data_IF_403538951268
#
_entry.id   IF_403538951268
#
_cell.length_a   1.000
_cell.length_b   1.000
_cell.length_c   1.000
_cell.angle_alpha   90.00
_cell.angle_beta   90.00
_cell.angle_gamma   90.00
#
_symmetry.space_group_name_H-M   'P 1'
#
loop_
_entity.id
_entity.type
_entity.pdbx_description
1 polymer ?
#
# COMPACT_ATOMS: atom_id res chain seq x y z
N UNK A 1 2.84 -10.91 -18.87
CA UNK A 1 3.49 -11.25 -17.86
C UNK A 1 2.78 -10.95 -16.69
N UNK A 2 2.46 -11.66 -15.97
CA UNK A 2 1.27 -11.48 -14.64
C UNK A 2 1.82 -11.83 -13.36
N UNK A 3 1.65 -10.62 -13.00
CA UNK A 3 2.10 -10.11 -11.48
C UNK A 3 0.76 -10.44 -10.26
N UNK A 4 1.03 -10.85 -9.41
CA UNK A 4 0.50 -11.90 -8.53
C UNK A 4 0.37 -11.00 -7.31
N UNK A 5 -0.49 -9.87 -6.91
CA UNK A 5 -0.93 -9.00 -5.94
C UNK A 5 -1.27 -9.40 -4.83
N UNK A 6 -0.62 -9.58 -3.49
CA UNK A 6 -1.28 -10.10 -2.73
C UNK A 6 -1.37 -9.26 -1.42
N UNK A 7 -2.09 -8.40 -1.04
CA UNK A 7 -2.48 -7.33 0.13
C UNK A 7 -3.47 -6.87 1.31
N UNK A 8 -3.32 -6.54 1.98
CA UNK A 8 -3.94 -6.76 3.57
C UNK A 8 -6.00 -6.70 3.12
N UNK A 9 -5.67 -5.21 2.37
CA UNK A 9 -7.37 -4.11 2.37
C UNK A 9 -7.40 -4.02 0.85
N UNK A 10 -8.87 -3.12 0.64
CA UNK A 10 -8.92 -2.95 -0.59
C UNK A 10 -8.49 -1.00 -0.74
N UNK A 11 -7.84 -0.57 0.24
CA UNK A 11 -6.78 0.63 -0.82
C UNK A 11 -6.17 0.40 -1.44
N UNK A 12 -5.15 -0.90 -0.91
CA UNK A 12 -4.46 -1.33 -1.94
C UNK A 12 -4.87 -1.69 -3.12
N UNK A 13 -5.77 -2.40 -3.06
CA UNK A 13 -6.25 -2.50 -4.55
C UNK A 13 -6.66 -0.97 -5.48
N UNK A 14 -7.57 -0.61 -4.94
CA UNK A 14 -7.67 0.57 -5.54
C UNK A 14 -6.07 1.36 -5.74
N UNK A 15 -5.12 1.65 -5.04
CA UNK A 15 -3.78 2.38 -5.50
C UNK A 15 -3.47 1.28 -6.71
N UNK A 16 -3.15 0.13 -6.57
CA UNK A 16 -2.64 -0.79 -7.51
C UNK A 16 -3.49 -0.44 -8.84
N UNK A 17 -4.88 -0.75 -9.06
CA UNK A 17 -5.74 -0.16 -10.30
C UNK A 17 -5.14 1.16 -10.91
N UNK A 18 -4.72 2.26 -9.99
CA UNK A 18 -4.04 3.18 -10.58
C UNK A 18 -2.76 3.05 -11.24
N UNK A 19 -2.04 2.24 -10.49
CA UNK A 19 -0.70 2.30 -10.84
C UNK A 19 -0.55 0.98 -12.06
N UNK A 20 -1.69 0.02 -12.51
CA UNK A 20 -1.54 -0.82 -13.20
C UNK A 20 -1.27 -0.09 -14.42
N UNK A 21 -2.13 0.57 -15.24
CA UNK A 21 -1.82 1.03 -16.32
C UNK A 21 -0.47 1.94 -16.51
N UNK A 22 0.67 2.40 -16.35
CA UNK A 22 2.04 2.56 -16.07
C UNK A 22 2.69 1.85 -16.60
N UNK A 23 2.12 0.36 -16.57
CA UNK A 23 3.39 -0.78 -16.02
C UNK A 23 2.94 -1.58 -17.77
N UNK A 24 3.65 -1.26 -18.91
CA UNK A 24 3.40 -2.19 -19.95
C UNK A 24 3.43 -3.54 -20.36
N UNK A 25 2.52 -3.81 -20.76
CA UNK A 25 3.06 -5.81 -20.93
C UNK A 25 2.58 -6.67 -19.84
N UNK A 26 2.07 -5.70 -18.45
CA UNK A 26 2.00 -6.23 -16.98
C UNK A 26 0.04 -6.66 -16.95
N UNK A 27 -0.32 -7.89 -16.85
CA UNK A 27 -1.62 -8.45 -16.08
C UNK A 27 -1.26 -8.51 -14.55
N UNK A 28 -2.25 -8.38 -13.53
CA UNK A 28 -2.29 -8.00 -12.70
C UNK A 28 -3.32 -9.15 -12.13
N UNK A 29 -3.26 -10.07 -11.04
CA UNK A 29 -4.42 -10.96 -9.99
C UNK A 29 -4.11 -9.82 -8.59
N UNK A 30 -5.40 -9.40 -8.50
CA UNK A 30 -5.53 -8.74 -7.03
C UNK A 30 -5.96 -9.37 -6.17
N UNK A 31 -5.33 -9.97 -5.12
CA UNK A 31 -5.47 -10.57 -4.10
C UNK A 31 -5.20 -9.65 -2.66
N UNK A 32 -7.02 -9.58 -2.12
CA UNK A 32 -7.12 -8.97 -0.36
C UNK A 32 -6.97 -10.19 0.08
N UNK A 33 -6.36 -10.18 1.22
CA UNK A 33 -6.20 -11.00 1.82
C UNK A 33 -7.26 -10.88 3.46
N UNK A 34 -7.81 -9.67 3.37
CA UNK A 34 -8.62 -9.69 4.50
C UNK A 34 -7.74 -9.62 5.81
N UNK A 35 -6.76 -8.86 5.93
CA UNK A 35 -5.93 -8.36 7.06
C UNK A 35 -4.79 -9.76 7.21
N UNK A 36 -3.92 -9.03 8.09
CA UNK A 36 -2.32 -9.76 7.80
C UNK A 36 -2.34 -10.92 8.27
N UNK A 37 -3.03 -11.17 9.39
CA UNK A 37 -2.69 -12.68 9.83
C UNK A 37 -3.01 -13.74 9.03
N UNK A 38 -3.94 -13.59 7.35
CA UNK A 38 -4.03 -14.31 6.69
C UNK A 38 -3.08 -14.14 5.10
N UNK A 39 -2.41 -13.45 5.43
CA UNK A 39 -2.16 -12.82 4.30
C UNK A 39 -0.58 -14.30 4.11
N UNK A 40 -0.18 -15.09 4.99
CA UNK A 40 0.86 -16.16 4.67
C UNK A 40 0.09 -17.09 4.15
N UNK A 41 -1.26 -17.28 4.64
CA UNK A 41 -2.18 -18.42 4.06
C UNK A 41 -2.37 -18.22 2.40
N UNK A 42 -2.71 -16.44 2.24
CA UNK A 42 -3.11 -16.72 0.78
C UNK A 42 -1.78 -16.93 -0.15
N UNK A 43 -0.43 -16.41 0.70
CA UNK A 43 0.02 -16.52 -0.48
C UNK A 43 0.61 -18.29 -1.08
N UNK A 44 0.40 -19.07 0.38
CA UNK A 44 0.39 -20.11 0.01
C UNK A 44 -0.10 -21.21 -0.89
N UNK A 45 -2.06 -20.85 -0.91
CA UNK A 45 -2.92 -21.18 -1.48
C UNK A 45 -3.26 -20.84 -2.71
N UNK A 46 -2.56 -19.24 -3.25
CA UNK A 46 -3.32 -18.57 -4.19
C UNK A 46 -1.49 -18.92 -5.29
N UNK A 47 -0.43 -18.82 -4.68
CA UNK A 47 0.96 -19.12 -5.45
C UNK A 47 1.61 -20.33 -5.37
N UNK A 48 0.83 -21.19 -4.31
CA UNK A 48 1.26 -22.73 -4.48
C UNK A 48 1.08 -23.99 -5.62
N UNK A 49 -0.04 -23.51 -6.38
CA UNK A 49 -0.96 -24.37 -7.79
C UNK A 49 0.22 -23.91 -9.09
N UNK A 50 1.18 -22.47 -8.83
CA UNK A 50 1.18 -21.98 -9.58
C UNK A 50 2.92 -22.07 -9.99
N UNK A 51 3.52 -22.59 -8.95
CA UNK A 51 5.03 -22.85 -8.87
C UNK A 51 5.89 -23.73 -10.01
N UNK A 52 6.09 -23.40 -10.68
CA UNK A 52 6.52 -24.69 -11.80
C UNK A 52 6.30 -24.71 -13.23
N UNK A 53 5.10 -23.66 -12.93
CA UNK A 53 3.72 -24.01 -14.49
C UNK A 53 4.48 -22.70 -15.13
N UNK A 54 4.75 -21.55 -14.87
CA UNK A 54 5.19 -20.54 -15.71
C UNK A 54 6.10 -19.54 -14.42
N UNK A 55 6.63 -18.48 -15.32
CA UNK A 55 7.36 -17.59 -14.73
C UNK A 55 6.37 -16.38 -13.26
N UNK A 56 6.86 -16.67 -12.18
CA UNK A 56 6.13 -15.87 -10.77
C UNK A 56 6.49 -14.81 -10.79
N UNK A 57 5.81 -13.99 -10.78
CA UNK A 57 5.86 -12.03 -9.86
C UNK A 57 5.06 -12.23 -9.16
N UNK A 58 5.53 -11.58 -7.96
CA UNK A 58 4.75 -11.89 -6.93
C UNK A 58 5.05 -10.35 -6.24
N UNK A 59 3.91 -9.13 -5.78
CA UNK A 59 3.85 -8.27 -4.87
C UNK A 59 3.38 -8.40 -3.70
N UNK A 60 3.84 -8.20 -2.74
CA UNK A 60 3.18 -8.10 -1.46
C UNK A 60 3.04 -6.96 -0.71
N UNK A 61 1.80 -6.75 -0.67
CA UNK A 61 2.13 -5.56 0.54
C UNK A 61 1.49 -5.42 1.88
N UNK A 62 2.20 -4.89 2.71
CA UNK A 62 1.94 -5.03 3.95
C UNK A 62 2.01 -3.70 4.71
N UNK A 63 0.97 -3.66 5.65
CA UNK A 63 0.95 -2.69 6.44
C UNK A 63 2.22 -2.16 7.97
N UNK A 64 2.14 -1.30 8.35
CA UNK A 64 3.62 -1.46 9.94
C UNK A 64 2.23 -1.48 11.05
N UNK A 65 2.09 -2.13 11.66
CA UNK A 65 1.43 -1.94 12.72
C UNK A 65 2.26 -1.80 13.98
N UNK A 66 3.19 -0.67 14.19
CA UNK A 66 4.34 -0.65 15.31
C UNK A 66 3.68 -0.34 16.68
N UNK A 67 2.80 -0.17 16.81
CA UNK A 67 2.03 0.13 18.25
C UNK A 67 1.61 -0.91 18.70
N UNK A 68 1.43 -2.68 18.28
CA UNK A 68 1.32 -4.09 18.32
C UNK A 68 2.78 -4.82 18.52
N UNK A 69 4.01 -3.66 18.75
CA UNK A 69 5.26 -4.60 18.57
C UNK A 69 5.68 -4.60 17.00
N UNK A 70 5.27 -4.74 15.99
CA UNK A 70 5.08 -5.23 14.85
C UNK A 70 6.17 -4.45 14.63
N UNK A 71 7.33 -5.02 13.95
CA UNK A 71 8.90 -4.47 13.32
C UNK A 71 9.19 -5.11 11.54
N UNK A 72 9.61 -3.76 11.36
CA UNK A 72 9.80 -4.09 9.68
C UNK A 72 10.36 -5.96 9.46
N UNK A 73 11.75 -6.40 10.48
CA UNK A 73 11.90 -7.46 10.48
C UNK A 73 11.47 -8.46 10.85
N UNK A 74 10.41 -8.59 11.35
CA UNK A 74 9.26 -9.26 11.82
C UNK A 74 8.12 -9.72 10.51
N UNK A 75 7.95 -8.33 9.98
CA UNK A 75 7.19 -8.65 8.44
C UNK A 75 7.66 -8.98 7.50
N UNK A 76 9.29 -9.26 7.59
CA UNK A 76 9.89 -9.62 6.35
C UNK A 76 9.98 -11.16 6.75
N UNK A 77 10.62 -11.45 8.08
CA UNK A 77 10.84 -12.54 8.33
C UNK A 77 9.38 -13.47 8.61
N UNK A 78 8.23 -12.87 8.71
CA UNK A 78 7.15 -13.65 8.70
C UNK A 78 6.48 -14.25 7.06
N UNK A 79 7.15 -13.04 6.11
CA UNK A 79 7.17 -13.30 4.64
C UNK A 79 7.99 -14.35 4.28
N UNK A 80 9.76 -14.27 4.51
CA UNK A 80 9.90 -15.72 4.54
C UNK A 80 10.07 -16.81 4.37
N UNK A 81 9.13 -16.77 5.77
CA UNK A 81 8.27 -18.05 6.58
C UNK A 81 7.43 -18.79 5.91
N UNK A 82 6.42 -17.70 4.81
CA UNK A 82 5.48 -18.17 4.39
C UNK A 82 5.90 -18.75 3.16
N UNK A 83 6.60 -18.13 2.36
CA UNK A 83 7.60 -18.26 0.78
C UNK A 83 8.36 -19.40 1.23
N UNK A 84 9.02 -19.86 2.31
CA UNK A 84 9.52 -21.17 2.40
C UNK A 84 8.83 -22.24 2.74
N UNK A 85 7.75 -22.05 3.26
CA UNK A 85 6.69 -22.94 3.68
C UNK A 85 6.48 -23.81 2.26
N UNK A 86 5.81 -22.30 1.24
CA UNK A 86 4.92 -22.48 0.56
C UNK A 86 6.19 -23.57 -0.87
N UNK A 87 7.70 -22.99 -0.87
CA UNK A 87 8.71 -23.98 -1.71
C UNK A 87 9.00 -25.65 -1.08
N UNK A 88 8.48 -25.49 -0.10
CA UNK A 88 8.85 -26.88 0.91
C UNK A 88 8.99 -28.37 0.69
N UNK A 89 8.09 -28.57 -0.22
CA UNK A 89 7.63 -29.74 -1.39
C UNK A 89 7.99 -29.86 -2.24
N UNK A 90 7.74 -29.01 -3.52
CA UNK A 90 8.32 -29.05 -4.87
C UNK A 90 9.51 -28.01 -5.06
N UNK A 91 9.87 -27.97 -4.21
CA UNK A 91 11.52 -26.72 -4.22
C UNK A 91 11.83 -26.63 -3.25
N UNK A 92 12.47 -27.54 -2.49
CA UNK A 92 13.26 -27.56 -0.97
C UNK A 92 14.39 -27.00 -0.75
N UNK A 93 14.98 -26.75 -1.72
CA UNK A 93 16.66 -26.32 -1.68
C UNK A 93 15.93 -24.38 -2.07
N UNK A 94 15.33 -24.23 -2.54
CA UNK A 94 14.80 -22.65 -2.25
C UNK A 94 14.70 -22.15 -1.48
N UNK A 95 15.55 -21.20 -0.45
CA UNK A 95 15.94 -20.88 0.55
C UNK A 95 15.20 -19.07 0.44
N UNK A 96 14.08 -18.37 0.66
CA UNK A 96 13.70 -17.31 -0.35
C UNK A 96 14.35 -16.18 0.56
N UNK A 97 15.50 -15.58 0.34
CA UNK A 97 15.94 -14.55 1.02
C UNK A 97 16.18 -13.11 0.44
N UNK A 98 14.69 -12.63 0.80
CA UNK A 98 14.56 -11.04 1.09
C UNK A 98 15.26 -10.14 1.50
N UNK A 99 16.00 -9.33 0.17
CA UNK A 99 16.98 -8.30 0.56
C UNK A 99 16.66 -7.09 0.70
N UNK A 100 16.62 -5.88 1.22
CA UNK A 100 16.11 -4.74 0.86
C UNK A 100 17.06 -4.32 -0.41
N UNK A 101 15.84 -3.39 -1.16
CA UNK A 101 16.18 -2.86 -2.51
C UNK A 101 16.56 -1.95 -2.52
N UNK A 102 18.15 -1.57 -3.29
CA UNK A 102 18.78 -0.30 -2.72
C UNK A 102 18.35 0.14 -2.21
N UNK A 103 18.46 1.84 -2.15
CA UNK A 103 17.90 2.72 -1.25
C UNK A 103 16.78 2.69 -0.18
N UNK A 104 16.04 1.84 -1.41
CA UNK A 104 13.86 2.20 -0.70
C UNK A 104 14.26 0.75 0.79
N UNK A 105 14.10 1.66 1.88
CA UNK A 105 14.11 1.02 3.34
C UNK A 105 12.86 0.00 3.45
N UNK A 106 11.77 0.25 2.78
CA UNK A 106 10.48 -0.52 3.08
C UNK A 106 10.41 -1.26 1.66
N UNK A 107 11.10 -1.66 1.15
CA UNK A 107 10.97 -2.49 -0.44
C UNK A 107 11.97 -4.05 -0.01
N UNK A 108 11.52 -5.12 -0.36
CA UNK A 108 12.28 -5.90 0.42
C UNK A 108 11.83 -7.07 -1.67
N UNK A 109 13.16 -7.53 -2.15
CA UNK A 109 13.24 -8.59 -3.04
C UNK A 109 13.69 -9.93 -3.04
N UNK A 110 13.41 -10.61 -3.56
CA UNK A 110 13.71 -11.98 -4.12
C UNK A 110 13.67 -12.44 -4.98
N UNK A 111 15.10 -12.91 -5.77
CA UNK A 111 14.40 -13.81 -7.03
C UNK A 111 15.33 -15.10 -7.16
N UNK A 112 14.58 -16.29 -7.83
CA UNK A 112 15.67 -17.36 -7.49
C UNK A 112 16.57 -17.33 -8.60
N UNK A 113 17.85 -17.63 -8.33
CA UNK A 113 18.87 -17.70 -9.51
C UNK A 113 19.23 -18.44 -10.24
N UNK A 114 17.59 -19.77 -10.03
CA UNK A 114 17.78 -20.84 -11.49
C UNK A 114 16.44 -21.18 -11.70
N UNK A 115 16.28 -22.19 -12.31
CA UNK A 115 14.41 -22.50 -12.67
C UNK A 115 13.81 -23.08 -11.01
N UNK A 116 12.41 -22.59 -10.73
CA UNK A 116 11.75 -21.72 -11.63
C UNK A 116 12.12 -19.79 -11.41
N UNK A 117 11.64 -19.77 -12.38
CA UNK A 117 12.05 -18.39 -12.89
C UNK A 117 10.97 -17.44 -11.78
N UNK A 118 11.04 -17.56 -10.73
CA UNK A 118 10.43 -16.36 -9.46
C UNK A 118 11.05 -15.32 -9.10
N UNK A 119 10.20 -14.08 -8.91
CA UNK A 119 10.23 -12.82 -8.60
C UNK A 119 9.70 -12.19 -7.30
N UNK A 120 10.08 -11.86 -6.47
CA UNK A 120 9.04 -11.21 -5.63
C UNK A 120 9.52 -10.25 -4.41
N UNK A 121 8.81 -9.43 -4.67
CA UNK A 121 8.60 -7.66 -3.66
C UNK A 121 7.91 -7.89 -2.95
N UNK A 122 8.29 -7.49 -1.47
CA UNK A 122 7.16 -7.08 -0.25
C UNK A 122 7.68 -5.73 -0.42
N UNK A 123 6.45 -4.64 -0.47
CA UNK A 123 6.54 -3.24 0.02
C UNK A 123 5.62 -3.35 1.47
N UNK A 124 6.23 -2.55 2.25
CA UNK A 124 5.96 -2.23 3.83
C UNK A 124 5.30 -0.55 3.53
N UNK A 125 4.43 -0.27 3.95
CA UNK A 125 3.88 0.77 4.52
C UNK A 125 4.42 1.32 5.87
N UNK A 126 5.60 2.37 5.72
CA UNK A 126 6.58 3.09 6.55
C UNK A 126 6.29 4.27 6.39
N UNK A 127 5.67 5.23 5.30
CA UNK A 127 5.30 5.97 5.73
C UNK A 127 4.34 6.52 6.71
N UNK A 128 4.55 7.66 7.55
CA UNK A 128 3.27 8.38 8.10
C UNK A 128 3.18 9.60 7.91
N UNK A 129 1.87 10.21 7.36
CA UNK A 129 1.78 11.49 7.53
C UNK A 129 2.08 12.47 8.61
N UNK A 130 1.66 11.26 9.97
CA UNK A 130 2.23 12.43 11.48
C UNK A 130 2.68 11.20 12.25
N UNK A 131 4.06 11.50 12.78
CA UNK A 131 4.47 11.14 13.45
C UNK A 131 3.71 10.69 15.17
N UNK A 132 2.67 10.74 15.35
CA UNK A 132 1.69 10.52 16.13
C UNK A 132 1.19 9.71 16.03
N UNK A 133 0.82 9.15 14.36
CA UNK A 133 0.11 8.09 14.30
C UNK A 133 0.59 6.47 15.03
N UNK A 134 -0.19 5.70 15.14
CA UNK A 134 0.05 4.56 15.95
C UNK A 134 0.40 3.36 14.73
N UNK A 135 -0.26 4.13 13.76
CA UNK A 135 -0.04 2.55 12.33
C UNK A 135 0.82 3.51 11.03
N UNK A 136 1.10 2.57 10.26
CA UNK A 136 1.55 3.06 8.84
C UNK A 136 1.15 2.72 7.91
N UNK A 137 0.40 3.06 7.04
CA UNK A 137 -0.53 2.41 5.84
C UNK A 137 -0.51 2.94 4.72
N UNK A 138 -1.00 2.44 3.70
CA UNK A 138 -1.21 3.03 2.41
C UNK A 138 -1.68 4.14 2.58
N UNK A 139 -3.07 4.43 3.33
CA UNK A 139 -4.22 5.86 3.80
C UNK A 139 -3.06 6.94 4.10
N UNK A 140 -1.90 6.23 4.18
CA UNK A 140 -0.79 7.74 4.80
C UNK A 140 -0.47 8.17 3.45
N UNK A 141 -0.14 7.54 2.54
CA UNK A 141 0.08 8.04 1.07
C UNK A 141 -0.99 8.78 0.37
N UNK A 142 -2.29 8.27 0.45
CA UNK A 142 -3.50 8.70 -0.34
C UNK A 142 -3.47 10.05 0.86
N UNK A 143 -3.50 10.27 2.20
CA UNK A 143 -3.95 11.33 2.87
C UNK A 143 -3.03 12.15 2.37
N UNK A 144 -1.33 11.81 1.93
CA UNK A 144 -0.76 12.89 1.88
C UNK A 144 -0.87 13.52 0.19
N UNK A 145 -0.79 12.86 -0.62
CA UNK A 145 -1.39 13.16 -1.99
C UNK A 145 -2.75 14.03 -1.95
N UNK A 146 -3.98 13.91 -1.10
CA UNK A 146 -5.30 14.25 -1.01
C UNK A 146 -4.97 16.19 -0.53
N UNK A 147 -4.05 16.37 0.47
CA UNK A 147 -3.41 17.20 0.71
C UNK A 147 -2.56 18.34 -0.03
N UNK A 148 -2.36 17.83 -1.41
CA UNK A 148 -1.87 19.11 -1.76
C UNK A 148 -2.85 19.44 -2.43
N UNK A 149 -2.01 21.19 -2.42
CA UNK A 149 -3.29 21.99 -2.90
C UNK A 149 -3.82 21.81 -4.10
N UNK A 150 -3.61 21.59 -5.49
CA UNK A 150 -4.09 21.90 -6.44
C UNK A 150 -5.23 20.30 -6.39
N UNK A 151 -4.55 19.35 -5.66
CA UNK A 151 -5.65 17.98 -5.70
C UNK A 151 -6.62 18.02 -4.83
N UNK A 152 -6.56 19.24 -3.51
CA UNK A 152 -8.08 19.67 -2.03
C UNK A 152 -8.50 20.48 -3.11
N UNK A 153 -7.88 21.53 -3.87
CA UNK A 153 -8.91 21.99 -5.17
C UNK A 153 -9.85 21.59 -5.46
N UNK A 154 -9.29 20.57 -6.35
CA UNK A 154 -10.07 19.53 -7.14
C UNK A 154 -11.30 19.35 -6.26
N UNK A 155 -11.03 18.66 -5.16
CA UNK A 155 -12.29 17.90 -4.53
C UNK A 155 -12.56 18.27 -3.80
N UNK A 156 -12.41 19.81 -3.56
CA UNK A 156 -13.43 20.83 -2.54
C UNK A 156 -14.33 21.44 -3.80
N UNK A 157 -14.25 21.28 -5.25
CA UNK A 157 -15.15 22.22 -6.18
C UNK A 157 -16.45 21.75 -5.84
N UNK A 158 -16.83 20.60 -5.39
CA UNK A 158 -18.19 20.06 -5.80
C UNK A 158 -19.13 20.51 -4.36
N UNK A 159 -18.38 21.30 -3.35
CA UNK A 159 -18.78 22.02 -1.93
C UNK A 159 -18.21 23.25 -2.16
N UNK A 160 -17.86 23.69 -3.26
CA UNK A 160 -17.78 25.16 -3.47
C UNK A 160 -16.59 26.20 -2.31
N UNK A 161 -16.09 25.10 -2.08
CA UNK A 161 -14.62 25.70 -1.03
C UNK A 161 -13.29 25.50 -1.47
N UNK A 162 -12.67 26.21 -1.39
CA UNK A 162 -10.98 26.67 -1.44
C UNK A 162 -10.51 25.35 -0.93
N UNK A 163 -9.19 24.53 -1.44
CA UNK A 163 -8.97 23.65 -1.41
C UNK A 163 -7.99 23.77 0.18
N UNK A 164 -7.03 25.04 -0.08
CA UNK A 164 -6.62 25.15 1.52
C UNK A 164 -7.37 25.17 2.77
N UNK A 165 -8.74 25.57 2.58
CA UNK A 165 -9.37 25.76 3.52
C UNK A 165 -9.85 24.64 3.87
N UNK A 166 -10.00 23.43 3.00
CA UNK A 166 -10.03 22.20 3.77
C UNK A 166 -9.46 21.37 3.92
N UNK A 167 -7.78 22.15 3.33
CA UNK A 167 -6.65 21.46 4.08
C UNK A 167 -6.73 22.00 5.92
N UNK A 168 -7.00 22.90 5.55
CA UNK A 168 -6.70 23.79 6.96
C UNK A 168 -7.99 23.09 8.10
N UNK A 169 -9.15 23.01 8.05
CA UNK A 169 -10.13 21.86 8.16
C UNK A 169 -9.34 20.30 9.17
N UNK A 170 -9.21 19.64 7.93
CA UNK A 170 -8.74 18.65 8.22
C UNK A 170 -7.57 18.25 8.94
N UNK A 171 -6.31 19.42 9.04
CA UNK A 171 -5.29 19.30 9.45
C UNK A 171 -5.14 19.56 11.09
N UNK A 172 -6.02 20.89 10.96
CA UNK A 172 -5.91 21.70 12.50
C UNK A 172 -6.89 21.94 12.83
N UNK A 173 -8.27 22.67 12.32
CA UNK A 173 -9.10 23.09 13.22
C UNK A 173 -9.79 22.00 13.69
N UNK A 174 -10.57 21.14 12.96
CA UNK A 174 -11.35 19.84 13.72
C UNK A 174 -10.64 18.84 14.20
N UNK A 175 -9.66 18.48 13.95
CA UNK A 175 -8.73 17.69 14.98
C UNK A 175 -8.37 18.55 16.44
N UNK A 176 -7.77 19.70 16.46
CA UNK A 176 -7.81 20.43 17.53
C UNK A 176 -9.40 20.44 18.40
N UNK A 177 -10.23 20.59 17.72
CA UNK A 177 -11.77 20.92 18.11
C UNK A 177 -11.78 19.14 18.94
N UNK A 178 -12.02 18.43 18.74
CA UNK A 178 -11.83 16.97 18.25
C UNK A 178 -10.90 16.55 19.69
N UNK A 179 -9.53 17.03 19.71
CA UNK A 179 -8.69 16.98 20.93
C UNK A 179 -8.91 17.63 21.89
N UNK A 180 -9.19 18.61 22.22
CA UNK A 180 -10.37 19.38 23.07
C UNK A 180 -11.28 18.50 24.24
N UNK A 181 -11.47 18.27 23.17
CA UNK A 181 -12.84 17.03 23.66
C UNK A 181 -12.32 15.49 24.12
N UNK A 182 -11.48 15.37 24.47
CA UNK A 182 -10.67 14.45 24.82
C UNK A 182 -10.96 13.30 23.24
N UNK A 183 -11.01 13.49 22.20
CA UNK A 183 -11.19 12.67 21.05
C UNK A 183 -9.59 12.47 20.18
N UNK A 184 -8.99 11.72 20.21
CA UNK A 184 -7.75 11.72 19.74
C UNK A 184 -7.98 11.16 18.34
N UNK A 185 -7.16 11.76 17.02
CA UNK A 185 -7.23 10.83 15.92
C UNK A 185 -5.92 10.70 15.57
N UNK A 186 -5.93 8.79 15.60
CA UNK A 186 -4.18 8.28 15.80
C UNK A 186 -3.95 7.27 14.65
N UNK A 187 -4.53 7.51 13.60
CA UNK A 187 -4.32 7.23 12.24
C UNK A 187 -4.73 8.21 10.75
N UNK A 188 -3.94 7.58 10.11
CA UNK A 188 -4.76 8.10 8.80
C UNK A 188 -5.86 7.85 8.48
N UNK A 189 -6.54 6.87 8.50
CA UNK A 189 -7.94 6.84 8.23
C UNK A 189 -8.76 6.95 8.83
N UNK A 190 -8.39 7.77 9.74
CA UNK A 190 -9.23 8.89 10.99
C UNK A 190 -9.22 9.97 9.91
N UNK A 191 -8.53 10.50 9.85
CA UNK A 191 -8.23 11.75 8.85
C UNK A 191 -8.72 11.97 7.68
N UNK A 192 -8.26 10.70 6.79
CA UNK A 192 -9.38 10.09 5.33
C UNK A 192 -10.84 10.08 5.60
N UNK A 193 -10.96 9.85 6.56
CA UNK A 193 -12.65 10.10 6.89
C UNK A 193 -13.25 11.15 7.29
N UNK A 194 -12.64 12.19 7.89
CA UNK A 194 -12.74 13.78 8.41
C UNK A 194 -12.83 14.50 7.24
N UNK A 195 -11.64 14.02 5.95
CA UNK A 195 -11.39 14.49 4.74
C UNK A 195 -12.35 13.81 4.20
N UNK A 196 -13.35 12.96 3.71
CA UNK A 196 -14.17 12.64 2.58
C UNK A 196 -15.56 13.54 3.49
N UNK A 197 -15.87 13.40 4.60
CA UNK A 197 -16.65 13.91 5.26
C UNK A 197 -17.16 15.56 4.96
N UNK A 198 -15.74 16.18 5.13
CA UNK A 198 -16.07 17.27 4.59
C UNK A 198 -16.34 18.00 3.15
N UNK A 199 -15.63 16.82 2.64
CA UNK A 199 -15.92 16.98 0.98
C UNK A 199 -17.38 16.53 0.56
N UNK A 200 -18.28 15.86 1.24
CA UNK A 200 -19.46 15.19 1.68
C UNK A 200 -19.42 13.89 0.53
N UNK A 201 -18.25 13.19 0.52
CA UNK A 201 -17.84 12.32 -0.26
C UNK A 201 -18.29 10.67 0.71
N UNK A 202 -18.02 9.98 0.52
CA UNK A 202 -18.28 8.33 1.19
C UNK A 202 -17.66 8.10 2.40
N UNK A 203 -17.15 8.07 3.70
CA UNK A 203 -16.12 7.89 4.12
C UNK A 203 -15.62 6.62 4.58
N UNK A 204 -15.63 5.96 2.95
CA UNK A 204 -14.90 4.65 3.46
C UNK A 204 -13.83 4.87 2.49
N UNK A 205 -12.38 4.29 3.29
CA UNK A 205 -10.89 5.03 2.84
C UNK A 205 -10.54 4.47 1.24
N UNK A 206 -10.89 3.06 1.10
CA UNK A 206 -10.57 2.81 -0.31
C UNK A 206 -11.47 3.55 -1.36
N UNK A 207 -12.64 4.11 -1.05
CA UNK A 207 -13.54 5.02 -1.86
C UNK A 207 -13.17 6.43 -2.04
N UNK A 208 -12.39 6.66 -0.81
CA UNK A 208 -11.78 7.83 -1.50
C UNK A 208 -10.67 8.13 -1.73
N UNK A 209 -9.52 6.79 -1.45
CA UNK A 209 -8.49 6.90 -2.59
C UNK A 209 -8.94 6.73 -3.76
N UNK A 210 -9.85 6.19 -4.27
CA UNK A 210 -10.53 6.00 -5.78
C UNK A 210 -10.84 7.34 -6.20
N UNK A 211 -11.61 7.98 -5.48
CA UNK A 211 -11.78 9.60 -5.69
C UNK A 211 -10.43 10.62 -5.72
N UNK A 212 -9.67 10.30 -4.47
CA UNK A 212 -8.64 11.19 -5.05
C UNK A 212 -7.38 10.90 -6.09
N UNK A 213 -7.13 9.17 -6.28
CA UNK A 213 -6.45 8.94 -7.53
C UNK A 213 -7.13 9.48 -8.71
N UNK A 214 -8.12 9.09 -8.84
CA UNK A 214 -9.13 9.55 -10.12
C UNK A 214 -9.19 11.35 -10.42
N UNK A 215 -8.41 12.56 -9.25
CA UNK A 215 -8.02 13.80 -9.86
C UNK A 215 -7.36 14.10 -10.98
N UNK A 216 -7.78 14.95 -11.93
CA UNK A 216 -6.89 15.41 -12.83
C UNK A 216 -5.11 15.60 -12.15
N UNK A 217 -5.68 16.17 -11.68
CA UNK A 217 -4.28 16.93 -10.95
C UNK A 217 -2.98 15.29 -10.64
N UNK A 218 -3.63 14.21 -10.14
CA UNK A 218 -2.89 13.33 -10.11
C UNK A 218 -2.09 12.39 -11.59
N UNK A 219 -1.11 12.99 -11.73
CA UNK A 219 -0.42 12.61 -13.06
C UNK A 219 0.90 11.48 -12.20
N UNK A 220 1.26 10.61 -13.38
CA UNK A 220 2.53 9.76 -13.42
C UNK A 220 3.82 10.71 -11.81
N UNK A 221 4.32 11.85 -12.50
CA UNK A 221 5.14 12.14 -11.68
C UNK A 221 4.88 12.56 -10.05
N UNK A 222 3.24 12.73 -9.92
CA UNK A 222 2.53 12.58 -8.67
C UNK A 222 2.95 11.57 -7.85
N UNK A 223 2.55 10.83 -8.76
CA UNK A 223 2.15 9.29 -7.99
C UNK A 223 3.71 8.56 -8.08
N UNK A 224 5.05 8.95 -8.70
CA UNK A 224 5.96 8.15 -8.73
C UNK A 224 6.54 9.50 -7.48
N UNK A 225 6.49 10.50 -7.23
CA UNK A 225 7.15 11.23 -6.52
C UNK A 225 6.56 10.90 -5.08
N UNK A 226 5.51 10.21 -4.50
CA UNK A 226 4.66 9.77 -3.69
C UNK A 226 5.12 8.53 -3.07
N UNK A 227 4.77 7.54 -4.35
CA UNK A 227 4.64 6.17 -4.60
C UNK A 227 5.93 5.56 -4.95
N UNK A 228 6.91 6.18 -4.55
CA UNK A 228 8.58 5.74 -5.04
C UNK A 228 8.70 4.51 -5.19
N UNK A 229 8.58 4.05 -3.71
CA UNK A 229 8.68 2.76 -3.21
C UNK A 229 7.97 1.51 -3.52
N UNK A 230 6.74 2.11 -3.96
CA UNK A 230 6.18 1.30 -4.76
C UNK A 230 6.19 0.92 -5.97
N UNK A 231 6.53 2.11 -6.34
CA UNK A 231 7.30 1.77 -8.30
C UNK A 231 8.07 1.23 -8.32
N UNK A 232 9.37 1.19 -7.50
CA UNK A 232 10.41 0.77 -7.33
C UNK A 232 10.22 -0.98 -7.15
N UNK A 233 9.25 -1.70 -5.99
CA UNK A 233 8.84 -2.43 -6.23
C UNK A 233 7.69 -3.43 -7.26
N UNK A 234 7.63 -2.68 -8.10
CA UNK A 234 6.76 -3.18 -9.57
C UNK A 234 7.65 -3.18 -10.89
N UNK A 235 8.79 -2.12 -10.76
CA UNK A 235 9.82 -2.10 -11.25
C UNK A 235 10.90 -3.69 -11.39
N UNK A 236 10.91 -3.72 -10.48
CA UNK A 236 11.82 -4.83 -9.77
C UNK A 236 10.95 -6.35 -10.46
N UNK A 237 9.51 -6.42 -10.53
CA UNK A 237 8.94 -7.77 -10.98
C UNK A 237 8.81 -7.37 -12.45
N UNK A 238 9.46 -6.82 -13.37
CA UNK A 238 9.62 -6.57 -14.47
C UNK A 238 10.68 -7.76 -14.73
#
# INVERSE_FOLDING_TARGET
>A
MKVHAIFEGRTEEKVLKKLIPLFDGLSFELTPSNGKTEIPKTIRGKLGPLIGIESLRVLILRDLDMHEGETIDRVVQSTKTALSQLFRNRYALLNPDLNRLGEFENVYIWCSENDPDIRIALHIATHRWSESFIKATIDDYILTIALLRDISDELAREIEVNGDCVIKKVTEEIPTILKNNGIIMKEAKDYVRLYAAIIKSHTSPPVFAEKVLNQNGVNENILKKHLNSLFAALEFLL
#
